data_IF_049526301820
#
_entry.id   IF_049526301820
#
_cell.length_a   1.000
_cell.length_b   1.000
_cell.length_c   1.000
_cell.angle_alpha   90.00
_cell.angle_beta   90.00
_cell.angle_gamma   90.00
#
_symmetry.space_group_name_H-M   'P 1'
#
loop_
_entity.id
_entity.type
_entity.pdbx_description
1 polymer ?
#
# COMPACT_ATOMS: atom_id res chain seq x y z
N UNK A 1 42.98 -44.89 -38.21
CA UNK A 1 43.11 -43.55 -37.49
C UNK A 1 43.09 -42.57 -38.56
N UNK A 2 41.69 -41.81 -38.63
CA UNK A 2 41.34 -40.50 -39.63
C UNK A 2 41.25 -39.51 -39.35
N UNK A 3 41.77 -38.29 -39.90
CA UNK A 3 42.21 -37.10 -38.87
C UNK A 3 42.12 -36.19 -40.06
N UNK A 4 41.33 -35.00 -40.10
CA UNK A 4 41.17 -33.65 -40.97
C UNK A 4 41.96 -32.95 -40.74
N UNK A 5 43.18 -32.09 -41.13
CA UNK A 5 43.90 -30.71 -40.82
C UNK A 5 43.86 -30.14 -42.70
N UNK A 6 42.48 -29.00 -42.15
CA UNK A 6 42.46 -28.40 -43.12
C UNK A 6 43.21 -26.81 -42.78
N UNK A 7 44.55 -26.01 -43.39
CA UNK A 7 44.13 -24.81 -42.88
C UNK A 7 45.97 -25.12 -42.72
N UNK A 8 47.06 -23.69 -43.04
CA UNK A 8 48.11 -23.87 -42.19
C UNK A 8 48.49 -23.73 -41.17
N UNK A 9 49.30 -24.50 -40.75
CA UNK A 9 49.77 -25.07 -39.12
C UNK A 9 48.21 -25.67 -38.59
N UNK A 10 47.50 -25.85 -39.08
CA UNK A 10 46.41 -26.91 -38.67
C UNK A 10 46.73 -28.38 -38.07
N UNK A 11 46.24 -28.64 -36.84
CA UNK A 11 47.12 -29.66 -36.42
C UNK A 11 46.19 -30.67 -35.79
N UNK A 12 45.54 -31.40 -36.58
CA UNK A 12 44.91 -32.78 -35.76
C UNK A 12 45.31 -34.27 -35.56
N UNK A 13 45.76 -34.48 -34.49
CA UNK A 13 46.43 -35.60 -33.77
C UNK A 13 45.95 -36.90 -33.21
N UNK A 14 44.59 -36.73 -32.85
CA UNK A 14 43.69 -37.42 -32.16
C UNK A 14 43.19 -38.30 -32.86
N UNK A 15 42.71 -39.79 -32.59
CA UNK A 15 42.05 -40.37 -33.59
C UNK A 15 40.54 -39.48 -33.81
N UNK A 16 39.87 -39.46 -35.03
CA UNK A 16 38.84 -38.48 -36.05
C UNK A 16 38.95 -37.18 -35.08
N UNK A 17 40.22 -36.41 -34.96
CA UNK A 17 40.15 -35.29 -35.04
C UNK A 17 39.66 -34.40 -36.08
N UNK A 18 39.38 -33.63 -36.44
CA UNK A 18 39.04 -32.00 -36.96
C UNK A 18 39.76 -30.91 -37.06
N UNK A 19 40.26 -30.51 -37.64
CA UNK A 19 40.95 -29.12 -37.32
C UNK A 19 40.75 -28.72 -38.46
N UNK A 20 40.29 -27.25 -38.88
CA UNK A 20 39.67 -26.10 -40.13
C UNK A 20 40.19 -24.78 -39.44
N UNK A 21 41.05 -23.95 -40.31
CA UNK A 21 41.87 -23.21 -39.93
C UNK A 21 43.14 -22.84 -39.91
N UNK A 22 43.51 -21.21 -39.79
CA UNK A 22 45.02 -21.08 -39.15
C UNK A 22 45.47 -21.67 -37.99
N UNK A 23 46.72 -22.33 -38.07
CA UNK A 23 46.42 -22.95 -36.86
C UNK A 23 45.75 -23.55 -35.68
N UNK A 24 44.30 -23.95 -36.38
CA UNK A 24 43.40 -25.07 -35.41
C UNK A 24 44.30 -25.75 -34.95
N UNK A 25 43.66 -26.35 -33.94
CA UNK A 25 44.12 -27.25 -33.06
C UNK A 25 43.32 -28.02 -32.34
N UNK A 26 43.20 -29.74 -32.95
CA UNK A 26 41.89 -30.72 -32.43
C UNK A 26 43.09 -31.87 -31.57
N UNK A 27 43.35 -31.89 -30.82
CA UNK A 27 44.52 -32.79 -29.76
C UNK A 27 43.87 -33.84 -29.29
N UNK A 28 42.04 -33.37 -28.81
CA UNK A 28 41.95 -34.87 -28.38
C UNK A 28 40.81 -35.90 -28.86
N UNK A 29 40.77 -36.80 -28.72
CA UNK A 29 40.03 -38.22 -29.51
C UNK A 29 38.80 -36.90 -29.71
N UNK A 30 38.48 -37.80 -31.31
CA UNK A 30 36.85 -36.95 -31.60
C UNK A 30 36.78 -35.33 -31.66
N UNK A 31 37.75 -34.74 -31.51
CA UNK A 31 37.90 -33.17 -31.39
C UNK A 31 37.70 -32.51 -32.56
N UNK A 32 36.78 -31.23 -32.33
CA UNK A 32 36.84 -30.57 -33.79
C UNK A 32 37.13 -28.84 -33.18
N UNK A 33 38.33 -28.80 -34.48
CA UNK A 33 38.43 -27.09 -33.76
C UNK A 33 38.01 -26.44 -35.11
N UNK A 34 37.23 -25.89 -35.27
CA UNK A 34 36.99 -24.49 -36.57
C UNK A 34 37.17 -23.48 -36.23
N UNK A 35 38.18 -22.63 -36.75
CA UNK A 35 38.65 -21.13 -36.33
C UNK A 35 40.63 -21.01 -36.31
N UNK A 36 40.76 -19.55 -36.83
CA UNK A 36 41.88 -19.46 -36.56
C UNK A 36 42.62 -19.37 -35.14
N UNK A 37 43.28 -20.00 -34.27
CA UNK A 37 43.97 -20.45 -33.22
C UNK A 37 43.01 -21.10 -32.35
N UNK A 38 41.70 -21.49 -32.78
CA UNK A 38 40.70 -22.64 -32.08
C UNK A 38 41.47 -23.73 -31.34
N UNK A 39 41.15 -24.69 -30.40
CA UNK A 39 42.16 -25.28 -29.57
C UNK A 39 41.03 -26.38 -29.14
N UNK A 40 40.64 -27.46 -29.35
CA UNK A 40 39.92 -28.17 -29.12
C UNK A 40 40.98 -29.82 -28.36
N UNK A 41 41.19 -29.52 -27.31
CA UNK A 41 42.20 -30.05 -26.40
C UNK A 41 41.95 -31.15 -25.73
N UNK A 42 40.25 -31.63 -25.49
CA UNK A 42 39.51 -32.57 -24.82
C UNK A 42 39.02 -33.87 -25.57
N UNK A 43 39.02 -35.06 -25.08
CA UNK A 43 38.22 -35.32 -25.36
C UNK A 43 36.85 -34.82 -26.08
N UNK A 44 36.28 -35.60 -27.27
CA UNK A 44 34.58 -35.20 -27.66
C UNK A 44 34.93 -33.38 -27.31
N UNK A 45 35.63 -32.98 -27.59
CA UNK A 45 35.36 -30.95 -27.48
C UNK A 45 35.32 -30.85 -28.63
N UNK A 46 34.63 -29.70 -28.82
CA UNK A 46 34.41 -28.83 -30.22
C UNK A 46 34.68 -26.77 -30.02
N UNK A 47 35.75 -26.93 -30.20
CA UNK A 47 35.59 -25.16 -30.36
C UNK A 47 35.61 -24.55 -31.74
N UNK A 48 34.74 -23.48 -31.49
CA UNK A 48 34.21 -22.46 -32.75
C UNK A 48 34.25 -21.47 -32.61
N UNK A 49 35.14 -20.35 -33.47
CA UNK A 49 35.41 -19.18 -33.49
C UNK A 49 36.94 -18.90 -33.58
N UNK A 50 37.54 -17.82 -33.48
CA UNK A 50 38.54 -17.58 -33.27
C UNK A 50 39.52 -17.53 -32.04
N UNK A 51 40.31 -17.88 -31.80
CA UNK A 51 40.64 -18.65 -30.43
C UNK A 51 39.97 -18.62 -28.96
N UNK A 52 38.93 -19.88 -29.92
CA UNK A 52 37.99 -20.19 -29.00
C UNK A 52 38.89 -21.49 -28.04
N UNK A 53 38.82 -21.56 -26.70
CA UNK A 53 39.49 -23.36 -26.36
C UNK A 53 38.54 -23.89 -25.42
N UNK A 54 38.37 -25.06 -25.56
CA UNK A 54 37.40 -25.94 -24.45
C UNK A 54 38.62 -26.06 -23.29
N UNK A 55 38.12 -26.36 -22.56
CA UNK A 55 38.30 -26.35 -20.74
C UNK A 55 38.05 -28.12 -20.41
N UNK A 56 37.34 -29.16 -20.85
CA UNK A 56 36.72 -29.78 -20.26
C UNK A 56 36.42 -31.10 -21.42
N UNK A 57 36.17 -32.06 -21.52
CA UNK A 57 35.87 -32.90 -22.42
C UNK A 57 34.57 -33.24 -22.96
N UNK A 58 33.50 -33.48 -23.82
CA UNK A 58 32.85 -33.43 -24.28
C UNK A 58 32.00 -32.00 -24.59
N UNK A 59 32.76 -30.85 -23.83
CA UNK A 59 32.58 -29.45 -24.06
C UNK A 59 32.53 -29.05 -25.35
N UNK A 60 31.35 -28.22 -25.62
CA UNK A 60 31.22 -27.11 -27.10
C UNK A 60 31.38 -25.62 -26.72
N UNK A 61 32.20 -25.35 -26.95
CA UNK A 61 33.02 -23.63 -26.75
C UNK A 61 32.94 -23.13 -27.90
N UNK A 62 32.05 -22.41 -28.06
CA UNK A 62 31.72 -21.25 -29.61
C UNK A 62 32.34 -19.57 -28.76
N UNK A 63 33.22 -19.44 -29.16
CA UNK A 63 33.88 -17.58 -29.34
C UNK A 63 34.63 -18.00 -28.06
N UNK A 64 34.93 -16.58 -27.44
CA UNK A 64 35.99 -15.70 -26.60
C UNK A 64 34.90 -15.12 -25.91
N UNK A 65 35.35 -15.00 -24.32
CA UNK A 65 34.49 -13.98 -22.98
C UNK A 65 34.43 -12.30 -23.98
N UNK A 66 35.18 -12.07 -24.79
CA UNK A 66 34.82 -11.04 -25.73
C UNK A 66 33.89 -11.44 -26.88
N UNK A 67 33.73 -12.16 -27.42
CA UNK A 67 32.81 -12.35 -28.92
C UNK A 67 30.76 -12.24 -28.31
N UNK A 68 30.87 -11.63 -29.29
CA UNK A 68 29.59 -11.78 -29.47
C UNK A 68 28.96 -12.71 -30.13
N UNK A 69 27.74 -13.45 -29.16
CA UNK A 69 27.42 -14.42 -30.04
C UNK A 69 25.65 -14.00 -30.57
N UNK A 70 25.50 -14.42 -31.65
CA UNK A 70 23.99 -14.26 -32.05
C UNK A 70 23.64 -15.69 -32.95
N UNK A 71 21.93 -15.91 -31.88
CA UNK A 71 21.06 -16.76 -32.47
C UNK A 71 19.79 -16.18 -33.48
N UNK A 72 19.89 -16.37 -34.64
CA UNK A 72 18.96 -15.82 -35.13
C UNK A 72 17.39 -16.32 -35.07
N UNK A 73 17.43 -17.59 -34.97
CA UNK A 73 16.19 -18.20 -34.58
C UNK A 73 15.37 -17.89 -33.38
N UNK A 74 15.87 -17.38 -31.99
CA UNK A 74 15.10 -17.25 -30.99
C UNK A 74 14.41 -16.73 -30.80
N UNK A 75 13.52 -16.10 -31.95
CA UNK A 75 12.37 -14.48 -31.85
C UNK A 75 11.20 -15.39 -32.71
N UNK A 76 11.78 -16.55 -33.68
CA UNK A 76 10.65 -16.75 -34.36
C UNK A 76 10.20 -18.28 -33.97
N UNK A 77 11.03 -19.01 -33.21
CA UNK A 77 11.28 -20.66 -33.22
C UNK A 77 9.80 -21.13 -32.37
N UNK A 78 9.13 -20.07 -31.76
CA UNK A 78 7.96 -20.29 -30.70
C UNK A 78 6.97 -21.62 -31.14
N UNK A 79 6.94 -21.71 -32.28
CA UNK A 79 5.97 -22.46 -32.88
C UNK A 79 6.06 -24.57 -32.86
N UNK A 80 7.52 -24.05 -33.06
CA UNK A 80 8.34 -25.47 -33.01
C UNK A 80 8.73 -25.97 -31.69
N UNK A 81 8.81 -25.23 -30.73
CA UNK A 81 8.45 -25.75 -29.21
C UNK A 81 7.25 -26.65 -28.79
N UNK A 82 7.67 -27.98 -27.99
CA UNK A 82 6.80 -28.63 -27.45
C UNK A 82 7.63 -28.95 -26.08
N UNK A 83 6.35 -29.66 -25.48
CA UNK A 83 6.52 -30.03 -24.57
C UNK A 83 6.66 -29.23 -23.06
N UNK A 84 7.57 -28.74 -22.03
CA UNK A 84 7.75 -28.19 -20.97
C UNK A 84 8.64 -27.50 -21.60
N UNK A 85 8.40 -26.36 -21.40
CA UNK A 85 9.34 -24.77 -21.22
C UNK A 85 10.21 -24.54 -20.36
N UNK A 86 11.24 -24.18 -20.89
CA UNK A 86 12.75 -23.79 -19.69
C UNK A 86 13.09 -22.36 -19.85
N UNK A 87 13.41 -21.88 -18.63
CA UNK A 87 14.14 -20.42 -18.78
C UNK A 87 15.54 -21.27 -18.51
N UNK A 88 16.65 -20.47 -19.57
CA UNK A 88 17.99 -20.89 -20.19
C UNK A 88 18.94 -19.33 -19.31
N UNK A 89 19.79 -19.88 -18.46
CA UNK A 89 20.21 -19.03 -17.75
C UNK A 89 21.47 -19.70 -17.94
N UNK A 90 22.49 -18.77 -18.03
CA UNK A 90 24.19 -19.16 -18.42
C UNK A 90 24.98 -18.10 -16.49
N UNK A 91 26.29 -19.13 -16.58
CA UNK A 91 26.96 -18.53 -15.42
C UNK A 91 28.27 -17.77 -16.41
N UNK A 92 29.09 -17.36 -15.09
CA UNK A 92 30.16 -15.96 -15.88
C UNK A 92 30.99 -16.75 -16.50
N UNK A 93 31.33 -18.24 -16.45
CA UNK A 93 31.89 -18.99 -17.75
C UNK A 93 31.22 -19.55 -19.20
N UNK A 94 30.04 -18.65 -19.08
CA UNK A 94 29.28 -19.21 -20.23
C UNK A 94 28.52 -19.99 -20.42
N UNK A 95 28.56 -20.98 -19.19
CA UNK A 95 27.94 -22.49 -19.41
C UNK A 95 26.58 -22.46 -18.96
N UNK A 96 25.46 -22.94 -20.01
CA UNK A 96 24.27 -22.86 -20.21
C UNK A 96 23.14 -23.38 -18.62
N UNK A 97 22.47 -23.31 -18.06
CA UNK A 97 21.56 -24.27 -16.78
C UNK A 97 20.17 -23.90 -17.71
N UNK A 98 19.55 -24.82 -17.10
CA UNK A 98 17.91 -24.80 -17.45
C UNK A 98 17.30 -24.88 -16.29
N UNK A 99 16.00 -24.28 -16.20
CA UNK A 99 15.52 -24.08 -15.18
C UNK A 99 13.66 -24.22 -15.72
N UNK A 100 13.22 -24.97 -15.19
CA UNK A 100 11.75 -25.60 -15.62
C UNK A 100 10.69 -24.16 -15.61
N UNK A 101 9.76 -23.38 -16.51
CA UNK A 101 9.40 -22.42 -16.61
C UNK A 101 7.99 -23.13 -16.71
N UNK A 102 7.26 -23.37 -15.83
CA UNK A 102 5.91 -24.02 -15.84
C UNK A 102 4.59 -22.43 -15.92
N UNK A 103 4.17 -21.84 -16.93
CA UNK A 103 3.11 -20.97 -17.62
C UNK A 103 2.11 -21.33 -17.12
N UNK A 104 1.52 -22.09 -16.57
CA UNK A 104 0.26 -22.79 -16.24
C UNK A 104 0.16 -22.50 -14.72
N UNK A 105 1.24 -22.21 -14.04
CA UNK A 105 1.71 -21.39 -12.75
C UNK A 105 1.81 -20.01 -12.54
N UNK A 106 1.33 -19.45 -13.14
CA UNK A 106 1.44 -17.84 -13.94
C UNK A 106 0.01 -17.47 -13.55
N UNK A 107 -0.91 -18.49 -13.74
CA UNK A 107 -2.51 -18.09 -13.12
C UNK A 107 -2.77 -18.16 -12.03
N UNK A 108 -1.80 -18.08 -10.79
CA UNK A 108 -1.96 -17.58 -9.74
C UNK A 108 -0.59 -17.22 -9.18
N UNK A 109 -1.09 -15.81 -8.55
CA UNK A 109 0.53 -14.56 -7.82
C UNK A 109 1.53 -15.18 -7.55
N UNK A 110 1.34 -16.42 -7.18
CA UNK A 110 2.66 -17.60 -6.65
C UNK A 110 3.72 -17.88 -7.26
N UNK A 111 2.73 -18.06 -8.71
CA UNK A 111 4.00 -19.06 -9.87
C UNK A 111 5.19 -17.95 -10.29
N UNK A 112 5.08 -16.78 -10.40
CA UNK A 112 6.18 -15.88 -11.18
C UNK A 112 6.92 -15.58 -9.94
N UNK A 113 6.67 -15.90 -8.57
CA UNK A 113 7.65 -15.47 -8.06
C UNK A 113 8.85 -16.35 -7.30
N UNK A 114 7.99 -18.21 -7.48
CA UNK A 114 8.78 -18.98 -7.21
C UNK A 114 10.02 -19.21 -8.46
N UNK A 115 9.29 -19.31 -9.80
CA UNK A 115 9.93 -19.61 -11.08
C UNK A 115 10.96 -18.56 -10.73
N UNK A 116 11.11 -17.09 -10.71
CA UNK A 116 11.93 -15.79 -10.66
C UNK A 116 13.03 -16.00 -9.36
N UNK A 117 12.36 -16.07 -8.23
CA UNK A 117 13.18 -16.57 -7.00
C UNK A 117 14.04 -17.65 -7.19
N UNK A 118 13.93 -18.68 -7.75
CA UNK A 118 14.98 -20.14 -7.94
C UNK A 118 16.00 -19.63 -8.72
N UNK A 119 15.30 -18.68 -10.10
CA UNK A 119 16.23 -18.41 -11.33
C UNK A 119 17.39 -16.78 -11.33
N UNK A 120 17.01 -16.15 -10.11
CA UNK A 120 17.33 -14.60 -9.84
C UNK A 120 17.33 -14.28 -8.69
N UNK A 121 18.37 -14.21 -7.41
CA UNK A 121 18.09 -13.41 -6.29
C UNK A 121 17.73 -11.85 -6.37
N UNK A 122 16.58 -12.02 -7.01
CA UNK A 122 15.88 -10.54 -6.53
C UNK A 122 15.16 -11.11 -5.26
N UNK A 123 14.97 -9.65 -4.55
CA UNK A 123 13.95 -9.44 -3.40
C UNK A 123 12.44 -9.56 -3.56
N UNK A 124 12.07 -10.54 -4.35
CA UNK A 124 10.87 -10.15 -4.86
C UNK A 124 9.71 -9.66 -4.04
N UNK A 125 9.18 -8.19 -4.01
CA UNK A 125 7.62 -8.26 -3.14
C UNK A 125 6.77 -9.03 -3.20
N UNK A 126 6.30 -9.84 -2.61
CA UNK A 126 5.28 -11.02 -2.75
C UNK A 126 3.84 -10.16 -3.15
N UNK A 127 3.22 -11.10 -3.36
CA UNK A 127 1.40 -10.48 -3.50
C UNK A 127 0.96 -10.66 -1.87
N UNK A 128 1.49 -11.21 -1.16
CA UNK A 128 1.23 -11.48 0.19
C UNK A 128 1.50 -10.14 0.64
N UNK A 129 2.92 -9.39 0.84
CA UNK A 129 3.18 -7.90 0.83
C UNK A 129 2.53 -6.66 0.25
N UNK A 130 2.09 -6.94 -0.59
CA UNK A 130 0.85 -6.27 -1.54
C UNK A 130 -0.85 -6.37 -1.23
N UNK A 131 -1.04 -7.41 -0.69
CA UNK A 131 -2.22 -7.79 -0.16
C UNK A 131 -2.12 -7.23 1.74
N UNK A 132 -1.28 -7.56 2.39
CA UNK A 132 -1.21 -6.58 3.64
C UNK A 132 -1.07 -5.51 3.55
N UNK A 133 -0.82 -4.57 2.70
CA UNK A 133 -0.59 -3.49 2.40
C UNK A 133 -2.00 -2.72 2.17
N UNK A 134 -2.56 -3.25 1.18
CA UNK A 134 -3.74 -3.13 0.48
C UNK A 134 -5.11 -3.37 1.40
N UNK A 135 -4.58 -4.28 2.40
CA UNK A 135 -5.88 -4.29 4.03
C UNK A 135 -5.58 -3.31 4.65
N UNK A 136 -4.14 -2.90 5.16
CA UNK A 136 -3.87 -2.03 5.83
C UNK A 136 -3.99 -0.67 5.59
N UNK A 137 -4.33 -0.18 4.20
CA UNK A 137 -4.81 1.10 3.34
C UNK A 137 -6.68 1.05 3.32
N UNK A 138 -6.99 0.01 3.66
CA UNK A 138 -8.52 -0.23 3.57
C UNK A 138 -8.71 -0.17 4.99
N UNK A 139 -7.97 -0.62 5.89
CA UNK A 139 -8.66 -0.65 7.56
C UNK A 139 -8.36 1.28 7.82
N UNK A 140 -7.22 1.68 7.34
CA UNK A 140 -7.14 3.50 7.77
C UNK A 140 -8.26 3.93 6.66
N UNK A 141 -8.79 3.52 5.75
CA UNK A 141 -9.72 4.30 4.45
C UNK A 141 -11.00 3.98 6.34
N UNK A 142 -11.02 3.05 6.48
CA UNK A 142 -12.62 3.36 7.36
C UNK A 142 -12.23 3.76 8.22
N UNK A 143 -10.85 3.82 8.90
CA UNK A 143 -10.76 4.75 10.60
C UNK A 143 -10.59 6.34 10.01
N UNK A 144 -10.48 6.89 8.74
CA UNK A 144 -10.62 8.06 8.27
C UNK A 144 -12.13 8.37 8.05
N UNK A 145 -12.79 7.94 7.70
CA UNK A 145 -14.37 7.83 7.61
C UNK A 145 -14.83 7.59 9.08
N UNK A 146 -14.77 6.75 9.89
CA UNK A 146 -14.91 7.33 11.51
C UNK A 146 -14.95 8.30 12.10
N UNK A 147 -13.35 8.88 11.61
CA UNK A 147 -13.10 10.07 11.92
C UNK A 147 -13.84 11.30 11.83
N UNK A 148 -13.83 11.41 10.45
CA UNK A 148 -14.54 12.14 9.26
C UNK A 148 -16.17 12.16 10.22
N UNK A 149 -16.93 11.02 10.40
CA UNK A 149 -18.13 11.47 11.46
C UNK A 149 -18.06 11.47 12.76
N UNK A 150 -16.88 11.55 13.54
CA UNK A 150 -16.88 11.79 14.94
C UNK A 150 -17.20 13.41 14.44
N UNK A 151 -16.21 13.73 13.91
CA UNK A 151 -15.83 15.37 13.75
C UNK A 151 -16.96 15.89 13.56
N UNK A 152 -18.13 15.50 12.21
CA UNK A 152 -19.65 15.80 12.11
C UNK A 152 -20.50 16.06 13.54
N UNK A 153 -20.51 14.91 14.39
CA UNK A 153 -20.83 14.42 15.59
C UNK A 153 -20.75 15.97 16.35
N UNK A 154 -19.67 16.35 16.63
CA UNK A 154 -18.65 17.63 17.33
C UNK A 154 -19.20 18.76 16.87
N UNK A 155 -19.29 19.21 15.46
CA UNK A 155 -19.95 19.99 15.37
C UNK A 155 -21.04 20.80 15.72
N UNK A 156 -22.07 19.28 15.19
CA UNK A 156 -23.63 19.49 15.63
C UNK A 156 -23.69 19.72 17.26
N UNK A 157 -23.09 18.71 18.19
CA UNK A 157 -22.80 19.38 19.67
C UNK A 157 -22.11 20.46 19.94
N UNK A 158 -21.53 21.50 19.10
CA UNK A 158 -21.38 22.67 19.49
C UNK A 158 -22.15 23.34 18.82
N UNK A 159 -22.84 23.16 17.87
CA UNK A 159 -24.11 24.31 17.10
C UNK A 159 -25.01 24.52 18.28
N UNK A 160 -25.48 22.89 18.52
CA UNK A 160 -26.71 22.78 19.96
C UNK A 160 -26.59 23.43 20.97
N UNK A 161 -25.66 23.39 21.66
CA UNK A 161 -24.38 23.76 23.24
C UNK A 161 -24.48 25.49 22.84
N UNK A 162 -23.98 25.73 22.10
CA UNK A 162 -24.44 27.47 21.82
C UNK A 162 -25.86 27.80 21.40
N UNK A 163 -26.39 27.28 20.74
CA UNK A 163 -27.85 27.56 20.69
C UNK A 163 -28.40 27.94 22.38
N UNK A 164 -28.53 26.21 23.08
CA UNK A 164 -28.48 26.03 24.88
C UNK A 164 -28.37 27.01 25.31
N UNK A 165 -27.08 27.61 25.06
CA UNK A 165 -26.43 28.31 26.42
C UNK A 165 -27.25 30.08 25.58
N UNK A 166 -27.49 29.99 24.43
CA UNK A 166 -28.26 31.37 24.32
C UNK A 166 -29.27 31.55 24.89
N UNK A 167 -30.17 30.42 24.66
CA UNK A 167 -31.60 30.53 24.84
C UNK A 167 -31.65 30.36 26.80
N UNK A 168 -30.67 29.75 27.58
CA UNK A 168 -30.79 29.76 28.83
C UNK A 168 -30.80 31.06 29.26
N UNK A 169 -29.20 31.75 28.77
CA UNK A 169 -29.00 32.78 29.23
C UNK A 169 -30.37 33.87 28.75
N UNK A 170 -30.68 33.82 27.40
CA UNK A 170 -32.25 34.31 27.47
C UNK A 170 -33.39 34.38 28.83
N UNK A 171 -33.48 33.30 29.00
CA UNK A 171 -34.21 33.06 29.79
C UNK A 171 -33.89 33.31 31.42
N UNK A 172 -32.62 33.33 31.85
CA UNK A 172 -32.28 33.90 32.88
C UNK A 172 -32.67 35.11 32.87
N UNK A 173 -32.22 35.91 32.20
CA UNK A 173 -32.68 37.61 32.38
C UNK A 173 -33.62 37.74 31.67
N UNK A 174 -34.92 37.24 31.57
CA UNK A 174 -36.19 37.36 31.09
C UNK A 174 -36.53 36.78 32.39
N UNK A 175 -36.10 36.77 33.88
CA UNK A 175 -36.74 35.80 35.19
C UNK A 175 -37.41 37.45 35.82
N UNK A 176 -38.97 37.18 35.62
CA UNK A 176 -39.29 38.51 36.31
C UNK A 176 -39.64 38.61 37.48
N UNK A 177 -39.07 39.90 38.68
CA UNK A 177 -39.22 39.87 39.58
C UNK A 177 -40.75 41.15 40.04
N UNK A 178 -41.83 40.12 40.84
CA UNK A 178 -42.77 41.07 41.23
C UNK A 178 -42.67 41.63 42.16
N UNK A 179 -42.95 43.22 42.15
CA UNK A 179 -42.78 43.93 43.21
C UNK A 179 -43.85 43.33 44.98
N UNK A 180 -43.37 44.01 45.83
CA UNK A 180 -43.81 43.51 47.09
C UNK A 180 -44.91 43.61 47.20
N UNK A 181 -46.16 43.19 47.46
CA UNK A 181 -47.75 43.23 48.14
C UNK A 181 -48.01 44.36 48.88
N UNK A 182 -48.83 45.38 48.39
CA UNK A 182 -48.90 46.34 49.12
C UNK A 182 -49.82 46.08 50.39
N UNK A 183 -50.31 44.84 50.75
CA UNK A 183 -51.52 44.87 51.91
C UNK A 183 -51.18 42.95 51.97
N UNK A 184 -51.40 42.91 53.57
CA UNK A 184 -51.11 41.61 53.91
C UNK A 184 -52.28 40.40 53.37
N UNK A 185 -51.76 39.48 53.10
CA UNK A 185 -52.30 38.61 52.07
C UNK A 185 -52.81 39.09 50.58
N UNK A 186 -51.51 39.97 49.94
CA UNK A 186 -51.86 40.06 48.56
C UNK A 186 -50.80 39.90 47.45
N UNK A 187 -51.46 39.19 46.27
CA UNK A 187 -50.65 38.93 45.39
C UNK A 187 -50.04 39.66 44.40
N UNK A 188 -48.75 40.07 43.94
CA UNK A 188 -48.29 40.63 43.11
C UNK A 188 -47.72 39.31 41.95
N UNK A 189 -48.32 40.14 40.70
CA UNK A 189 -47.46 39.41 39.23
C UNK A 189 -46.60 40.08 38.72
N UNK A 190 -45.75 39.04 37.51
CA UNK A 190 -44.52 40.13 36.72
C UNK A 190 -44.49 39.47 35.37
N UNK A 191 -44.06 39.43 34.68
CA UNK A 191 -44.03 39.15 33.33
C UNK A 191 -43.23 39.51 32.48
N UNK A 192 -41.97 39.29 31.82
CA UNK A 192 -40.75 39.66 31.03
C UNK A 192 -40.35 39.12 30.07
N UNK A 193 -39.98 40.25 28.93
CA UNK A 193 -39.57 39.13 28.04
C UNK A 193 -38.07 39.59 27.81
N UNK A 194 -36.79 39.04 27.36
CA UNK A 194 -35.29 39.07 27.34
C UNK A 194 -35.32 38.77 26.08
N UNK A 195 -34.33 39.54 25.26
CA UNK A 195 -33.28 38.53 24.06
C UNK A 195 -31.97 38.74 24.05
N UNK A 196 -31.19 37.70 23.86
CA UNK A 196 -30.38 37.83 23.79
C UNK A 196 -29.20 36.76 22.63
N UNK A 197 -28.81 37.84 21.29
CA UNK A 197 -27.76 37.26 20.14
C UNK A 197 -29.21 36.50 19.34
N UNK A 198 -30.08 37.04 19.25
CA UNK A 198 -31.57 36.34 18.35
C UNK A 198 -32.15 35.60 19.22
N UNK A 199 -32.13 35.15 20.25
CA UNK A 199 -32.72 33.73 20.96
C UNK A 199 -33.61 34.76 22.11
N UNK A 200 -34.81 34.47 22.44
CA UNK A 200 -35.82 35.05 22.82
C UNK A 200 -36.01 34.46 24.56
N UNK A 201 -36.11 35.41 25.72
CA UNK A 201 -36.27 34.21 26.82
C UNK A 201 -38.03 35.28 27.45
N UNK A 202 -38.59 34.14 28.03
CA UNK A 202 -40.06 34.42 28.48
C UNK A 202 -39.69 34.22 30.05
N UNK A 203 -40.46 35.30 31.11
CA UNK A 203 -40.49 34.76 32.56
C UNK A 203 -42.08 35.14 32.97
N UNK A 204 -42.57 34.54 34.26
CA UNK A 204 -43.67 34.60 34.96
C UNK A 204 -43.01 34.31 36.46
N UNK A 205 -43.48 35.55 37.32
CA UNK A 205 -43.30 35.31 38.73
C UNK A 205 -44.84 35.99 39.08
N UNK A 206 -44.51 35.35 40.58
CA UNK A 206 -45.63 35.92 41.23
C UNK A 206 -44.59 36.04 42.27
N UNK A 207 -45.44 36.91 43.42
CA UNK A 207 -45.56 37.40 44.97
C UNK A 207 -46.23 37.31 46.11
N UNK A 208 -45.90 36.62 47.12
CA UNK A 208 -47.57 36.77 47.92
C UNK A 208 -47.16 37.22 49.41
N UNK A 209 -47.74 37.96 50.02
CA UNK A 209 -46.90 38.68 51.44
C UNK A 209 -47.76 37.84 52.19
N UNK A 210 -47.09 37.23 52.99
CA UNK A 210 -47.86 36.37 54.54
C UNK A 210 -47.73 37.24 55.80
N UNK A 211 -46.75 38.34 55.19
CA UNK A 211 -47.26 39.50 56.70
C UNK A 211 -46.84 40.80 56.49
N UNK A 212 -46.73 41.71 57.36
CA UNK A 212 -46.07 42.89 57.24
C UNK A 212 -44.28 42.91 56.52
N UNK A 213 -43.86 41.97 57.18
CA UNK A 213 -42.55 41.78 57.20
C UNK A 213 -41.80 40.83 56.39
N UNK A 214 -42.63 39.94 55.83
CA UNK A 214 -42.16 38.96 54.56
C UNK A 214 -43.17 39.10 53.36
N UNK A 215 -42.98 38.47 52.27
CA UNK A 215 -43.29 37.99 51.25
C UNK A 215 -42.46 36.90 50.34
N UNK A 216 -42.84 35.80 50.13
CA UNK A 216 -42.61 34.54 49.46
C UNK A 216 -43.09 35.36 47.66
N UNK A 217 -41.76 34.90 46.82
CA UNK A 217 -41.61 35.00 45.67
C UNK A 217 -41.43 33.76 45.18
N UNK A 218 -41.96 33.42 44.05
CA UNK A 218 -41.59 32.11 43.11
C UNK A 218 -41.38 33.01 41.37
N UNK A 219 -40.87 32.20 40.87
CA UNK A 219 -40.94 32.24 39.18
C UNK A 219 -40.47 31.73 38.48
N UNK A 220 -41.10 31.16 37.30
CA UNK A 220 -40.27 30.39 36.17
C UNK A 220 -40.34 31.61 34.67
N UNK A 221 -39.06 30.56 34.11
CA UNK A 221 -38.60 31.49 32.65
C UNK A 221 -38.66 30.31 31.58
N UNK A 222 -38.40 30.68 30.46
CA UNK A 222 -38.62 29.79 29.09
C UNK A 222 -37.69 30.24 28.36
N UNK A 223 -36.84 30.23 27.69
CA UNK A 223 -35.65 29.98 26.79
C UNK A 223 -35.81 29.54 25.56
N UNK A 224 -36.71 28.50 25.13
CA UNK A 224 -36.67 27.97 23.93
C UNK A 224 -36.19 26.38 24.31
N UNK A 225 -36.87 25.60 23.20
CA UNK A 225 -36.12 23.91 23.30
C UNK A 225 -36.58 23.37 25.27
N UNK A 226 -35.52 22.96 25.83
CA UNK A 226 -35.73 22.14 26.90
C UNK A 226 -35.40 23.34 28.19
N UNK A 227 -35.18 24.69 27.64
CA UNK A 227 -34.32 25.53 28.53
C UNK A 227 -35.29 26.00 29.27
N UNK A 228 -35.56 25.48 30.55
CA UNK A 228 -36.99 26.37 31.42
C UNK A 228 -35.81 26.33 33.10
N UNK A 229 -36.27 27.63 33.63
CA UNK A 229 -35.64 27.85 35.06
C UNK A 229 -36.49 28.26 35.54
N UNK A 230 -36.76 27.54 37.52
CA UNK A 230 -37.67 28.16 37.97
C UNK A 230 -36.54 29.12 39.28
N UNK A 231 -37.10 29.80 39.86
CA UNK A 231 -36.75 30.50 41.20
C UNK A 231 -37.47 30.43 42.47
N UNK A 232 -37.08 30.86 42.91
CA UNK A 232 -38.01 31.10 44.54
C UNK A 232 -37.15 31.80 45.58
N UNK A 233 -37.57 32.46 46.28
CA UNK A 233 -37.07 33.05 47.27
C UNK A 233 -38.03 34.12 48.30
N UNK A 234 -37.42 34.35 49.40
CA UNK A 234 -38.45 35.22 50.54
C UNK A 234 -37.63 36.66 50.48
N UNK A 235 -38.44 37.65 50.01
CA UNK A 235 -38.36 39.02 50.37
C UNK A 235 -38.83 39.81 51.74
N UNK A 236 -38.49 40.84 52.41
CA UNK A 236 -38.83 41.58 53.67
C UNK A 236 -37.66 42.77 53.90
N UNK A 237 -38.46 43.52 54.46
CA UNK A 237 -38.36 44.87 54.98
C UNK A 237 -38.31 45.46 56.26
N UNK A 238 -37.50 45.99 57.15
CA UNK A 238 -37.90 46.20 58.42
C UNK A 238 -37.57 47.58 59.10
#
# INVERSE_FOLDING_TARGET
MFTTALGYSSFAVAERAAAVGYRAFARGNNATAIGTDARADFAGSTAVGRGTVTTAANQVAIGTASDTVQVAGLGTANDEQSGTIYLVTADEDGTLGRTAFDTGTLGGGTGLQRGLAAAMPIAAISDAQFNALSSDVTALTGRVGALEGQVGTLFDLSNTLEKDLRQSIAATTALAQPHFPSEDGATSYASNVASFRGEMGFSAGLAHRVNRSFALTSGVSYGGGDNVAFKAGVAGEF
#
